data_IF_455323876216
#
_entry.id   IF_455323876216
#
_cell.length_a   1.000
_cell.length_b   1.000
_cell.length_c   1.000
_cell.angle_alpha   90.00
_cell.angle_beta   90.00
_cell.angle_gamma   90.00
#
_symmetry.space_group_name_H-M   'P 1'
#
loop_
_entity.id
_entity.type
_entity.pdbx_description
1 polymer ?
#
# COMPACT_ATOMS: atom_id res chain seq x y z
N UNK A 1 -0.14 -27.57 12.33
CA UNK A 1 -0.86 -26.12 11.92
C UNK A 1 -0.51 -25.14 12.11
N UNK A 2 1.03 -24.73 12.80
CA UNK A 2 1.16 -23.54 13.36
C UNK A 2 1.66 -22.58 12.79
N UNK A 3 1.47 -22.65 11.24
CA UNK A 3 2.08 -21.33 9.83
C UNK A 3 1.62 -20.11 10.25
N UNK A 4 -0.05 -20.35 10.30
CA UNK A 4 -0.79 -19.27 10.30
C UNK A 4 -1.16 -18.21 11.42
N UNK A 5 -0.82 -18.68 12.61
CA UNK A 5 -0.49 -18.16 13.87
C UNK A 5 0.74 -17.15 13.96
N UNK A 6 2.12 -18.01 14.03
CA UNK A 6 3.15 -17.54 13.53
C UNK A 6 3.17 -16.19 12.62
N UNK A 7 2.55 -16.72 11.54
CA UNK A 7 2.71 -15.49 10.09
C UNK A 7 1.85 -14.37 10.42
N UNK A 8 0.56 -14.66 11.64
CA UNK A 8 -0.14 -12.91 11.77
C UNK A 8 0.46 -12.49 12.95
N UNK A 9 1.18 -13.23 13.74
CA UNK A 9 1.84 -12.65 14.99
C UNK A 9 3.76 -12.18 14.44
N UNK A 10 4.33 -12.05 13.18
CA UNK A 10 5.14 -11.86 12.63
C UNK A 10 4.67 -10.27 12.04
N UNK A 11 3.65 -10.42 11.01
CA UNK A 11 2.82 -9.14 10.48
C UNK A 11 2.13 -7.96 11.65
N UNK A 12 1.72 -8.51 12.70
CA UNK A 12 1.65 -7.36 13.88
C UNK A 12 2.91 -6.81 14.65
N UNK A 13 4.43 -7.93 14.64
CA UNK A 13 5.65 -7.45 15.00
C UNK A 13 6.11 -6.41 14.23
N UNK A 14 5.26 -6.56 12.59
CA UNK A 14 6.01 -5.66 11.38
C UNK A 14 5.24 -4.11 11.71
N UNK A 15 4.23 -4.33 11.68
CA UNK A 15 3.06 -3.10 11.97
C UNK A 15 3.46 -2.43 13.19
N UNK A 16 4.01 -2.65 13.68
CA UNK A 16 4.48 -2.32 15.83
C UNK A 16 5.63 -1.45 15.44
N UNK A 17 6.36 -2.11 14.82
CA UNK A 17 7.72 -1.74 14.29
C UNK A 17 7.96 -0.52 13.51
N UNK A 18 6.85 -0.57 12.09
CA UNK A 18 6.40 0.17 11.18
C UNK A 18 6.07 1.46 11.64
N UNK A 19 5.19 1.35 12.74
CA UNK A 19 4.66 2.73 13.21
C UNK A 19 5.49 2.92 14.32
N UNK A 20 6.60 2.54 14.42
CA UNK A 20 7.53 3.31 15.49
C UNK A 20 8.19 4.25 14.56
N UNK A 21 9.20 3.67 13.59
CA UNK A 21 9.69 4.04 12.69
C UNK A 21 9.00 5.45 11.83
N UNK A 22 7.76 5.17 11.68
CA UNK A 22 7.03 6.28 10.83
C UNK A 22 6.86 7.04 11.70
N UNK A 23 6.37 7.02 13.25
CA UNK A 23 6.54 8.18 14.18
C UNK A 23 7.82 9.02 14.31
N UNK A 24 9.00 8.19 14.02
CA UNK A 24 10.19 8.70 14.37
C UNK A 24 10.19 9.68 13.23
N UNK A 25 10.70 9.36 11.79
CA UNK A 25 10.38 9.77 10.64
C UNK A 25 9.49 10.80 10.79
N UNK A 26 8.28 11.11 10.85
CA UNK A 26 7.81 12.21 11.15
C UNK A 26 7.80 13.37 11.98
N UNK A 27 8.79 12.96 13.50
CA UNK A 27 8.84 13.58 14.53
C UNK A 27 10.22 14.31 14.05
N UNK A 28 11.25 13.59 12.82
CA UNK A 28 12.53 14.32 12.50
C UNK A 28 12.22 15.13 11.52
N UNK A 29 11.40 14.77 10.44
CA UNK A 29 11.33 15.51 9.65
C UNK A 29 10.23 16.58 9.78
N UNK A 30 9.68 16.77 10.70
CA UNK A 30 8.61 17.68 11.29
C UNK A 30 7.17 17.72 10.44
N UNK A 31 7.11 17.16 9.75
CA UNK A 31 5.96 16.66 8.47
C UNK A 31 4.83 15.77 8.63
N UNK A 32 3.76 16.25 8.58
CA UNK A 32 2.77 15.12 8.22
C UNK A 32 3.07 14.31 6.56
N UNK A 33 3.96 13.17 7.05
CA UNK A 33 3.94 12.40 5.70
C UNK A 33 2.62 11.40 5.73
N UNK A 34 2.57 11.27 4.40
CA UNK A 34 1.54 10.05 3.94
C UNK A 34 2.53 8.79 3.12
N UNK A 35 2.50 8.03 4.24
CA UNK A 35 3.27 6.90 3.82
C UNK A 35 2.63 5.56 2.80
N UNK A 36 3.08 4.95 2.09
CA UNK A 36 2.87 4.13 0.71
C UNK A 36 3.43 3.21 0.16
N UNK A 37 2.99 2.22 -0.44
CA UNK A 37 3.69 1.04 -0.95
C UNK A 37 3.79 0.17 0.00
N UNK A 38 4.98 -0.76 0.24
CA UNK A 38 5.44 -1.74 1.83
C UNK A 38 5.23 -1.00 3.15
N UNK A 39 5.31 -0.01 2.98
CA UNK A 39 5.02 0.93 4.38
C UNK A 39 3.25 0.84 4.55
N UNK A 40 3.07 1.07 3.59
CA UNK A 40 1.37 1.34 3.66
C UNK A 40 0.83 -0.26 4.18
N UNK A 41 0.96 -1.34 3.27
CA UNK A 41 0.83 -2.59 3.09
C UNK A 41 1.69 -3.17 5.12
N UNK A 42 2.59 -2.55 4.88
CA UNK A 42 2.86 -3.24 6.83
C UNK A 42 2.42 -2.52 7.92
N UNK A 43 1.87 -0.86 7.74
CA UNK A 43 0.77 -0.40 8.40
C UNK A 43 -0.31 -1.08 8.44
N UNK A 44 -1.05 -1.65 7.75
CA UNK A 44 -2.64 -2.20 7.50
C UNK A 44 -2.25 -3.78 8.03
N UNK A 45 -1.00 -4.42 8.21
CA UNK A 45 -0.82 -6.10 8.49
C UNK A 45 -1.24 -6.60 7.24
N UNK A 46 -1.05 -6.17 5.94
CA UNK A 46 -0.58 -6.85 4.69
C UNK A 46 0.30 -7.56 4.71
N UNK A 47 0.21 -8.72 3.83
CA UNK A 47 0.96 -9.49 3.39
C UNK A 47 2.10 -8.37 2.21
N UNK A 48 3.19 -8.33 2.25
CA UNK A 48 4.49 -7.61 1.39
C UNK A 48 4.65 -8.07 0.17
N UNK A 49 4.43 -8.24 -0.81
CA UNK A 49 4.60 -8.61 -2.33
C UNK A 49 6.24 -9.70 -2.37
N UNK A 50 6.17 -9.80 -3.61
CA UNK A 50 7.56 -10.48 -3.51
C UNK A 50 8.31 -9.96 -4.90
N UNK A 51 9.30 -9.05 -4.92
CA UNK A 51 9.52 -8.50 -5.89
C UNK A 51 10.91 -9.39 -6.32
N UNK A 52 10.39 -9.78 -7.90
CA UNK A 52 11.48 -10.45 -8.47
C UNK A 52 12.87 -9.86 -8.77
N UNK A 53 13.27 -8.75 -8.96
CA UNK A 53 14.54 -7.75 -9.33
C UNK A 53 13.76 -6.52 -9.30
N UNK A 54 14.93 -5.65 -7.87
CA UNK A 54 15.01 -4.67 -7.53
C UNK A 54 14.20 -4.26 -6.93
N UNK A 55 13.86 -5.07 -5.73
CA UNK A 55 13.20 -4.81 -4.77
C UNK A 55 12.71 -3.49 -4.01
N UNK A 56 11.47 -2.44 -3.49
CA UNK A 56 11.90 -1.48 -2.49
C UNK A 56 12.91 -1.89 -1.42
N UNK A 57 13.72 -0.74 -1.35
CA UNK A 57 15.01 -0.64 -0.42
C UNK A 57 15.10 -1.23 0.49
N UNK A 58 14.81 -2.37 1.44
CA UNK A 58 14.70 -3.23 2.30
C UNK A 58 15.12 -2.06 3.84
N UNK A 59 14.29 -1.54 4.68
CA UNK A 59 14.56 -0.94 6.13
C UNK A 59 14.27 0.59 5.48
N UNK A 60 13.41 1.00 4.19
CA UNK A 60 13.32 2.87 3.84
C UNK A 60 11.60 2.84 4.13
N UNK A 61 11.15 3.80 4.47
CA UNK A 61 10.02 4.34 4.56
C UNK A 61 9.61 4.62 3.06
N UNK A 62 8.37 4.19 3.09
CA UNK A 62 8.12 4.77 1.56
C UNK A 62 6.87 5.98 1.73
N UNK A 63 6.67 7.04 1.25
CA UNK A 63 5.98 8.31 1.43
C UNK A 63 5.98 8.89 0.28
N UNK A 64 4.06 9.04 -0.48
CA UNK A 64 3.98 9.33 -1.68
C UNK A 64 4.24 11.13 -1.32
N UNK A 65 4.34 11.52 -2.83
CA UNK A 65 4.14 12.91 -3.34
C UNK A 65 3.64 13.15 -4.44
N UNK A 66 2.73 14.21 -4.80
CA UNK A 66 1.80 14.28 -5.64
C UNK A 66 2.84 14.86 -6.85
N UNK A 67 3.56 16.00 -6.09
CA UNK A 67 4.44 16.89 -7.07
C UNK A 67 6.04 17.00 -6.70
N UNK A 68 6.83 16.99 -7.82
CA UNK A 68 8.50 16.88 -7.76
C UNK A 68 8.74 18.32 -6.53
N UNK A 69 8.14 18.73 -6.83
CA UNK A 69 9.10 20.27 -6.13
C UNK A 69 9.41 20.07 -4.35
N UNK A 70 8.80 18.90 -3.78
CA UNK A 70 8.70 18.27 -2.21
C UNK A 70 10.11 17.19 -2.61
N UNK A 71 10.58 17.04 -3.39
CA UNK A 71 12.47 15.84 -3.10
C UNK A 71 13.05 16.62 -2.11
N UNK A 72 12.55 16.58 -1.15
CA UNK A 72 13.82 17.15 -0.33
C UNK A 72 14.33 15.09 0.24
N UNK A 73 15.69 14.98 -0.34
CA UNK A 73 15.98 14.42 0.41
C UNK A 73 16.03 13.61 1.73
N UNK A 74 15.32 12.60 2.13
CA UNK A 74 14.99 12.36 3.75
C UNK A 74 15.94 11.42 3.86
N UNK A 75 16.88 11.11 4.73
CA UNK A 75 17.49 9.93 4.96
C UNK A 75 16.67 8.92 5.36
N UNK A 76 16.43 7.79 4.69
CA UNK A 76 15.48 6.41 5.40
C UNK A 76 13.96 6.65 5.05
N UNK A 77 14.15 7.69 4.08
CA UNK A 77 12.39 7.86 3.64
C UNK A 77 12.96 7.96 1.96
N UNK A 78 12.00 6.97 1.09
CA UNK A 78 11.82 7.16 -0.16
C UNK A 78 10.74 7.53 -0.68
N UNK A 79 10.72 8.65 -1.74
CA UNK A 79 9.59 9.52 -2.08
C UNK A 79 9.16 9.18 -3.38
N UNK A 80 8.27 8.47 -3.13
CA UNK A 80 7.37 7.79 -4.35
C UNK A 80 6.22 8.74 -5.00
N UNK A 81 6.64 9.35 -6.51
CA UNK A 81 6.01 10.14 -7.09
C UNK A 81 4.76 9.42 -7.56
N UNK A 82 3.20 9.94 -7.34
CA UNK A 82 2.17 9.67 -7.85
C UNK A 82 0.98 10.91 -8.20
N UNK A 83 0.69 10.99 -9.51
CA UNK A 83 0.05 11.21 -9.81
C UNK A 83 -1.43 11.56 -10.21
N UNK A 84 -1.96 10.04 -9.65
CA UNK A 84 -3.24 9.71 -9.70
C UNK A 84 -3.89 9.91 -8.44
N UNK A 85 -5.34 9.75 -8.44
CA UNK A 85 -6.19 9.94 -7.48
C UNK A 85 -5.40 9.27 -5.89
N UNK A 86 -5.15 9.70 -4.64
CA UNK A 86 -4.86 9.59 -3.87
C UNK A 86 -5.90 9.40 -2.54
N UNK A 87 -6.35 8.46 -1.99
CA UNK A 87 -7.07 8.30 -0.65
C UNK A 87 -6.60 8.18 0.00
N UNK A 88 -6.74 8.77 1.41
CA UNK A 88 -6.23 8.24 2.43
C UNK A 88 -6.37 7.92 3.52
N UNK A 89 -6.09 7.02 4.63
CA UNK A 89 -6.55 6.68 5.59
C UNK A 89 -5.86 7.24 6.99
N UNK A 90 -6.17 7.63 8.04
CA UNK A 90 -6.01 7.77 9.30
C UNK A 90 -5.37 6.09 9.90
N UNK A 91 -3.75 6.05 10.22
CA UNK A 91 -3.29 5.08 11.16
C UNK A 91 -3.10 5.66 12.56
N UNK A 92 -2.90 4.79 13.56
CA UNK A 92 -2.93 4.53 14.94
C UNK A 92 -3.33 6.18 15.32
N UNK A 93 -4.74 5.97 15.96
CA UNK A 93 -5.37 6.90 16.40
C UNK A 93 -5.31 8.20 15.47
N UNK A 94 -5.45 8.55 13.95
CA UNK A 94 -4.91 9.64 13.11
C UNK A 94 -3.70 10.37 13.60
N UNK A 95 -2.39 9.72 13.90
CA UNK A 95 -1.48 10.49 14.46
C UNK A 95 -0.51 10.07 12.82
N UNK A 96 -0.66 8.99 12.32
CA UNK A 96 -0.27 8.66 11.18
C UNK A 96 -1.32 8.33 9.75
N UNK A 97 -0.56 8.92 8.66
CA UNK A 97 -1.53 8.63 7.17
C UNK A 97 -1.22 8.05 6.68
N UNK A 98 -1.72 6.71 5.63
CA UNK A 98 -1.15 5.86 4.80
C UNK A 98 -2.21 6.18 3.27
N UNK A 99 -1.58 5.80 2.24
CA UNK A 99 -2.47 5.27 1.68
C UNK A 99 -3.53 4.11 2.43
N UNK A 100 -4.52 4.15 1.37
CA UNK A 100 -5.69 2.90 1.15
C UNK A 100 -5.48 1.92 0.41
N UNK A 101 -5.70 0.33 1.06
CA UNK A 101 -5.36 -0.88 -0.22
C UNK A 101 -5.79 -0.55 -1.42
N UNK A 102 -6.17 0.00 -1.91
CA UNK A 102 -6.80 0.16 -3.10
C UNK A 102 -5.39 1.20 -3.81
N UNK A 103 -5.06 2.24 -3.39
CA UNK A 103 -4.73 3.19 -3.72
C UNK A 103 -3.20 2.79 -4.22
N UNK A 104 -2.79 1.70 -2.90
CA UNK A 104 -1.96 1.40 -2.71
C UNK A 104 -1.11 0.10 -3.61
N UNK A 105 -2.39 -0.61 -3.95
CA UNK A 105 -2.16 -1.89 -5.00
C UNK A 105 -2.03 -1.25 -6.02
N UNK A 106 -3.04 0.20 -6.67
CA UNK A 106 -2.48 0.51 -7.51
C UNK A 106 -1.08 1.20 -7.98
N UNK A 107 -0.54 1.53 -6.92
CA UNK A 107 0.92 1.74 -7.00
C UNK A 107 1.75 1.03 -7.27
N UNK A 108 1.22 -0.28 -6.95
CA UNK A 108 2.25 -1.72 -6.91
C UNK A 108 2.23 -2.26 -8.08
N UNK A 109 1.02 -1.85 -9.30
CA UNK A 109 0.99 -1.79 -10.24
C UNK A 109 1.74 -2.26 -11.37
N UNK A 110 2.40 -0.80 -11.28
CA UNK A 110 3.41 0.07 -11.93
C UNK A 110 4.75 -0.79 -11.44
N UNK A 111 4.99 -2.02 -11.00
CA UNK A 111 6.28 -2.23 -10.25
C UNK A 111 6.23 -3.79 -9.51
N UNK A 112 4.76 -4.34 -9.98
CA UNK A 112 5.01 -6.06 -9.62
C UNK A 112 4.47 -6.55 -11.07
N UNK A 113 4.79 -7.78 -10.82
CA UNK A 113 4.44 -8.72 -11.98
C UNK A 113 2.81 -8.94 -11.93
N UNK A 114 1.56 -8.54 -12.65
CA UNK A 114 0.39 -9.67 -12.71
C UNK A 114 0.63 -10.40 -12.15
N UNK A 115 1.25 -11.77 -11.70
CA UNK A 115 0.90 -12.94 -11.16
C UNK A 115 0.49 -12.34 -9.24
N UNK A 116 2.11 -11.45 -9.29
CA UNK A 116 2.29 -10.97 -7.66
C UNK A 116 1.09 -9.72 -7.74
N UNK A 117 0.81 -9.19 -8.53
CA UNK A 117 -0.28 -8.24 -7.92
C UNK A 117 -1.85 -9.15 -8.07
N UNK A 118 -1.93 -10.07 -8.58
CA UNK A 118 -3.25 -10.36 -7.99
C UNK A 118 -2.95 -11.39 -6.81
N UNK A 119 -2.12 -12.62 -6.08
CA UNK A 119 -1.38 -12.16 -5.28
C UNK A 119 -2.05 -11.27 -4.22
N UNK A 120 -1.34 -9.92 -4.10
CA UNK A 120 -1.49 -8.62 -3.13
C UNK A 120 -2.44 -8.50 -3.60
N UNK A 121 -3.29 -8.34 -4.18
CA UNK A 121 -5.06 -8.45 -4.36
C UNK A 121 -5.75 -8.90 -2.78
N UNK A 122 -5.71 -10.42 -3.67
CA UNK A 122 -6.17 -11.49 -2.56
C UNK A 122 -5.56 -11.65 -1.19
N UNK A 123 -4.65 -11.30 -0.58
CA UNK A 123 -3.92 -10.65 0.38
C UNK A 123 -4.56 -9.58 0.90
N UNK A 124 -4.64 -8.41 0.02
CA UNK A 124 -5.75 -7.78 0.66
C UNK A 124 -6.87 -7.56 1.35
N UNK A 125 -7.73 -8.52 0.45
CA UNK A 125 -9.09 -8.84 0.50
C UNK A 125 -9.24 -9.69 1.48
N UNK A 126 -8.55 -10.60 1.65
CA UNK A 126 -8.41 -11.42 3.52
C UNK A 126 -8.00 -10.33 5.16
N UNK A 127 -7.53 -9.16 4.56
CA UNK A 127 -7.25 -8.65 5.58
C UNK A 127 -7.60 -7.02 5.89
N UNK A 128 -7.79 -6.79 4.84
CA UNK A 128 -9.05 -5.83 4.93
C UNK A 128 -10.10 -5.32 4.70
N UNK A 129 -10.88 -5.03 6.13
CA UNK A 129 -12.42 -5.22 6.04
C UNK A 129 -13.18 -4.57 5.45
N UNK A 130 -12.32 -3.12 4.66
CA UNK A 130 -13.11 -2.45 3.91
C UNK A 130 -13.24 -2.65 2.29
N UNK A 131 -12.16 -3.65 2.00
CA UNK A 131 -12.41 -4.30 0.67
C UNK A 131 -12.77 -5.69 0.93
N UNK A 132 -13.66 -6.26 1.60
CA UNK A 132 -14.44 -7.39 2.40
C UNK A 132 -15.65 -6.61 1.95
N UNK A 133 -16.22 -5.47 2.11
CA UNK A 133 -17.62 -4.65 1.68
C UNK A 133 -17.76 -4.81 -0.13
N UNK A 134 -18.45 -5.24 -0.30
CA UNK A 134 -19.06 -5.76 -1.40
C UNK A 134 -19.44 -4.11 -2.27
N UNK A 135 -18.01 -3.61 -2.51
CA UNK A 135 -18.40 -2.43 -3.11
C UNK A 135 -17.65 -2.22 -4.58
N UNK A 136 -18.46 -2.80 -5.34
CA UNK A 136 -17.79 -3.09 -6.65
C UNK A 136 -17.72 -1.82 -7.80
N UNK A 137 -17.94 -0.48 -7.23
CA UNK A 137 -17.53 0.62 -7.47
C UNK A 137 -16.27 0.58 -7.25
N UNK A 138 -15.55 0.05 -6.37
CA UNK A 138 -13.79 0.83 -6.42
C UNK A 138 -13.25 -0.17 -7.31
N UNK A 139 -13.73 -1.57 -7.60
CA UNK A 139 -13.13 -2.02 -9.00
C UNK A 139 -13.29 -1.15 -10.04
N UNK A 140 -14.30 -0.15 -10.45
CA UNK A 140 -14.38 0.71 -11.46
C UNK A 140 -13.48 1.72 -11.12
N UNK A 141 -13.08 2.21 -9.42
CA UNK A 141 -12.03 3.12 -9.30
C UNK A 141 -10.37 2.41 -9.83
N UNK A 142 -10.28 0.99 -9.35
CA UNK A 142 -8.59 0.46 -9.87
C UNK A 142 -8.54 0.79 -11.27
N UNK A 143 -9.80 0.42 -12.29
CA UNK A 143 -9.39 1.55 -13.63
C UNK A 143 -8.88 2.55 -14.12
N UNK A 144 -10.06 3.41 -13.16
CA UNK A 144 -9.04 4.89 -13.04
C UNK A 144 -7.70 5.44 -13.25
N UNK A 145 -7.44 4.75 -11.58
CA UNK A 145 -6.56 4.79 -10.59
C UNK A 145 -5.09 4.12 -11.61
N UNK A 146 -5.27 3.32 -12.24
CA UNK A 146 -4.16 3.09 -12.94
C UNK A 146 -4.45 3.02 -14.57
N UNK A 147 -3.94 4.46 -15.01
CA UNK A 147 -3.62 4.94 -16.08
C UNK A 147 -3.28 4.06 -17.20
N UNK A 148 -2.40 3.14 -17.14
CA UNK A 148 -1.38 2.05 -17.63
C UNK A 148 -1.92 0.96 -17.83
N UNK A 149 -3.62 0.53 -17.20
CA UNK A 149 -4.12 -0.91 -17.37
C UNK A 149 -5.27 -0.69 -17.77
N UNK A 150 -4.92 -0.82 -19.39
CA UNK A 150 -6.58 -0.95 -20.46
C UNK A 150 -7.01 -2.10 -20.43
N UNK A 151 -6.45 -3.37 -18.85
CA UNK A 151 -7.11 -4.74 -19.31
C UNK A 151 -7.30 -5.60 -18.60
N UNK A 152 -8.01 -4.35 -17.47
CA UNK A 152 -8.72 -5.48 -16.57
C UNK A 152 -10.20 -4.47 -16.55
N UNK A 153 -10.68 -5.08 -17.89
CA UNK A 153 -11.68 -5.26 -18.16
C UNK A 153 -12.62 -6.05 -17.56
N UNK A 154 -13.85 -5.46 -16.44
CA UNK A 154 -14.58 -6.21 -15.66
C UNK A 154 -15.19 -7.67 -16.39
N UNK A 155 -14.92 -8.86 -15.66
CA UNK A 155 -15.58 -9.61 -16.08
C UNK A 155 -17.20 -9.64 -16.27
N UNK A 156 -17.75 -9.23 -17.95
CA UNK A 156 -19.29 -9.00 -17.97
C UNK A 156 -19.98 -10.14 -17.67
N UNK A 157 -19.74 -11.23 -17.20
CA UNK A 157 -20.51 -12.45 -17.23
C UNK A 157 -20.56 -12.82 -16.09
N UNK A 158 -21.44 -11.93 -15.08
CA UNK A 158 -22.61 -12.83 -14.27
C UNK A 158 -23.55 -12.16 -14.02
N UNK A 159 -24.30 -12.35 -14.79
CA UNK A 159 -25.80 -12.06 -14.76
C UNK A 159 -26.62 -13.56 -15.33
N UNK A 160 -27.21 -14.36 -14.13
CA UNK A 160 -28.04 -14.61 -14.08
C UNK A 160 -28.42 -15.60 -12.93
#
# INVERSE_FOLDING_TARGET
MDNGAQYSESLARLRTRTIEQCLEAQRRTGRRLVFALDTALSLQGIELPRYRCGGLLADTLHAVIESNGVRTILQGICFVLWSGPQTHMPIHHGRLRCTDSVTTWAMHANRLEDEELVVLGDSMMRRDGHMKRPHWRSFGYMSIACPICPTIQAPTDYVR
#
